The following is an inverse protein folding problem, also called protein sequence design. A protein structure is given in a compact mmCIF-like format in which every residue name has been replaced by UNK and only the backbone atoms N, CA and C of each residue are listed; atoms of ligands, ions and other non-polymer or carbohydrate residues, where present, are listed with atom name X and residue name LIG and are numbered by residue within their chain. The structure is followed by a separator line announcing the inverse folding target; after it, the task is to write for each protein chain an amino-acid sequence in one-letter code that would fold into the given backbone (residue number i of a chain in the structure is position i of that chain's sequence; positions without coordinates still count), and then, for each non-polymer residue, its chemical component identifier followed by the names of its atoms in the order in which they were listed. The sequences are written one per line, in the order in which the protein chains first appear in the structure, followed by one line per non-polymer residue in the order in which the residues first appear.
data_IF_683909093998
#
_entry.id   IF_683909093998
#
_cell.length_a   1.000
_cell.length_b   1.000
_cell.length_c   1.000
_cell.angle_alpha   90.00
_cell.angle_beta   90.00
_cell.angle_gamma   90.00
#
_symmetry.space_group_name_H-M   'P 1'
#
loop_
_entity.id
_entity.type
_entity.pdbx_description
1 polymer ?
#
# COMPACT_ATOMS: atom_id res chain seq x y z
N UNK A 1 -2.82 -22.33 -9.93
CA UNK A 1 -3.90 -22.55 -10.49
C UNK A 1 -4.31 -23.86 -10.66
N UNK A 2 -3.12 -24.43 -11.83
CA UNK A 2 -3.03 -25.93 -12.41
C UNK A 2 -2.76 -27.03 -11.14
N UNK A 3 -1.97 -26.38 -10.41
CA UNK A 3 -1.87 -27.18 -8.93
C UNK A 3 -2.79 -27.43 -8.03
N UNK A 4 -4.03 -26.51 -8.21
CA UNK A 4 -5.01 -26.30 -7.40
C UNK A 4 -6.36 -26.70 -8.17
N UNK A 5 -6.39 -27.22 -9.53
CA UNK A 5 -7.36 -28.01 -10.24
C UNK A 5 -7.97 -26.57 -10.87
N UNK A 6 -7.97 -25.41 -10.84
CA UNK A 6 -8.85 -24.72 -10.98
C UNK A 6 -8.78 -23.60 -12.33
N UNK A 7 -9.63 -23.56 -13.58
CA UNK A 7 -9.71 -23.19 -14.74
C UNK A 7 -10.36 -21.70 -13.92
N UNK A 8 -9.33 -20.32 -14.44
CA UNK A 8 -9.84 -19.44 -14.24
C UNK A 8 -9.62 -18.57 -15.47
N UNK A 9 -9.83 -17.77 -15.91
CA UNK A 9 -9.49 -16.95 -16.92
C UNK A 9 -8.95 -15.62 -16.19
N UNK A 10 -7.37 -15.15 -16.88
CA UNK A 10 -6.33 -14.53 -15.82
C UNK A 10 -5.66 -13.68 -17.16
N UNK A 11 -5.52 -12.38 -16.53
CA UNK A 11 -4.76 -11.32 -17.20
C UNK A 11 -3.76 -10.93 -16.63
N UNK A 12 -2.65 -10.78 -16.66
CA UNK A 12 -1.86 -10.10 -16.18
C UNK A 12 -1.52 -7.95 -16.65
N UNK A 13 -1.39 -7.43 -16.04
CA UNK A 13 -1.19 -6.22 -16.67
C UNK A 13 0.25 -4.95 -15.97
N UNK A 14 1.36 -4.88 -17.18
CA UNK A 14 1.95 -4.28 -17.06
C UNK A 14 1.69 -2.64 -17.38
N UNK A 15 2.68 -1.79 -16.36
CA UNK A 15 2.91 -0.05 -16.58
C UNK A 15 3.43 -0.02 -17.97
N UNK A 16 2.88 0.83 -18.45
CA UNK A 16 3.59 1.52 -19.95
C UNK A 16 4.83 2.05 -19.52
N UNK A 17 5.70 2.41 -20.69
CA UNK A 17 7.00 3.11 -20.98
C UNK A 17 6.48 5.16 -19.54
N UNK A 18 7.39 5.07 -19.02
CA UNK A 18 7.16 6.40 -17.90
C UNK A 18 5.78 6.21 -17.28
N UNK A 19 5.38 5.16 -16.88
CA UNK A 19 4.27 5.11 -16.05
C UNK A 19 3.05 5.80 -16.43
N UNK A 20 2.81 6.08 -17.51
CA UNK A 20 1.39 6.71 -18.02
C UNK A 20 0.49 6.04 -18.20
N UNK A 21 -0.52 6.52 -17.70
CA UNK A 21 -1.98 5.79 -18.28
C UNK A 21 -2.00 6.02 -19.35
N UNK A 22 -2.77 4.96 -20.17
CA UNK A 22 -3.01 4.43 -21.43
C UNK A 22 -1.92 3.95 -22.31
N UNK A 23 -0.76 3.43 -21.28
CA UNK A 23 0.25 2.96 -21.96
C UNK A 23 0.52 1.03 -21.84
N UNK A 24 -0.70 0.91 -21.02
CA UNK A 24 -0.90 -0.46 -20.60
C UNK A 24 -0.76 -1.84 -21.25
N UNK A 25 0.06 -2.85 -20.77
CA UNK A 25 0.14 -3.96 -21.77
C UNK A 25 -0.54 -4.93 -20.92
N UNK A 26 -1.51 -5.67 -22.00
CA UNK A 26 -2.11 -6.81 -21.16
C UNK A 26 -1.18 -8.11 -21.58
N UNK A 27 -1.31 -9.17 -21.06
CA UNK A 27 -0.86 -10.40 -20.87
C UNK A 27 -1.41 -11.41 -20.35
N UNK A 28 -1.61 -12.34 -21.84
CA UNK A 28 -2.76 -13.57 -21.40
C UNK A 28 -1.80 -14.84 -21.02
N UNK A 29 -2.54 -15.67 -20.50
CA UNK A 29 -2.08 -16.95 -20.46
C UNK A 29 -1.01 -18.09 -21.19
N UNK A 30 -1.62 -17.63 -22.44
CA UNK A 30 -0.94 -18.07 -23.81
C UNK A 30 -0.12 -17.75 -24.29
N UNK A 31 0.67 -16.44 -23.86
CA UNK A 31 1.66 -15.90 -24.12
C UNK A 31 1.44 -14.83 -24.76
N UNK A 32 -0.12 -14.44 -25.38
CA UNK A 32 -0.28 -13.43 -26.09
C UNK A 32 -0.03 -12.06 -25.43
N UNK A 33 0.10 -10.77 -25.92
CA UNK A 33 0.17 -9.60 -25.14
C UNK A 33 -0.68 -8.83 -26.16
N UNK A 34 -1.51 -7.82 -25.63
CA UNK A 34 -2.49 -6.53 -26.43
C UNK A 34 -2.00 -5.34 -25.37
N UNK A 35 -1.93 -4.39 -26.86
CA UNK A 35 -1.99 -3.27 -25.93
C UNK A 35 -3.74 -2.47 -26.54
N UNK A 36 -4.08 -2.03 -26.19
CA UNK A 36 -5.49 -1.04 -25.98
C UNK A 36 -4.75 0.49 -26.11
N UNK A 37 -5.94 0.75 -27.77
CA UNK A 37 -6.52 1.89 -27.97
C UNK A 37 -6.75 2.93 -26.50
N UNK A 38 -6.17 3.95 -26.29
CA UNK A 38 -6.21 5.09 -25.02
C UNK A 38 -7.49 5.34 -24.72
N UNK A 39 -8.76 5.35 -25.66
CA UNK A 39 -9.86 5.09 -25.51
C UNK A 39 -10.49 4.84 -25.40
N UNK A 40 -9.98 3.34 -25.20
CA UNK A 40 -10.83 1.99 -24.75
C UNK A 40 -11.74 1.90 -23.67
N UNK A 41 -13.04 1.78 -23.44
CA UNK A 41 -12.99 1.27 -22.37
C UNK A 41 -13.02 0.04 -21.51
N UNK A 42 -12.68 -0.84 -22.54
CA UNK A 42 -11.83 -2.03 -21.63
C UNK A 42 -10.41 -1.66 -20.91
N UNK A 43 -9.82 -1.21 -21.37
CA UNK A 43 -8.76 -0.47 -20.92
C UNK A 43 -9.16 0.73 -19.63
N UNK A 44 -10.15 1.64 -19.92
CA UNK A 44 -10.08 2.45 -18.66
C UNK A 44 -10.79 1.25 -17.22
N UNK A 45 -11.62 0.33 -17.95
CA UNK A 45 -11.60 -0.57 -16.60
C UNK A 45 -10.78 -1.30 -16.24
N UNK A 46 -9.97 -2.11 -17.03
CA UNK A 46 -8.72 -2.62 -16.37
C UNK A 46 -7.58 -1.65 -15.59
N UNK A 47 -8.09 -0.41 -15.95
CA UNK A 47 -7.27 0.97 -15.47
C UNK A 47 -7.76 1.16 -13.86
N UNK A 48 -9.20 1.15 -13.75
CA UNK A 48 -10.49 1.45 -12.51
C UNK A 48 -9.75 0.07 -11.40
N UNK A 49 -9.73 -0.92 -11.69
CA UNK A 49 -9.50 -1.97 -11.20
C UNK A 49 -8.23 -2.36 -10.37
N UNK A 50 -7.29 -1.95 -11.66
CA UNK A 50 -5.57 -2.11 -10.86
C UNK A 50 -5.64 -0.91 -10.16
N UNK A 51 -6.39 0.42 -9.91
CA UNK A 51 -5.72 1.35 -9.16
C UNK A 51 -6.83 1.44 -8.05
N UNK A 52 -8.22 0.73 -8.10
CA UNK A 52 -8.62 0.32 -6.60
C UNK A 52 -7.71 -0.38 -5.84
N UNK A 53 -7.03 -2.00 -6.48
CA UNK A 53 -6.14 -2.66 -5.86
C UNK A 53 -5.25 -2.11 -4.80
N UNK A 54 -4.13 -1.09 -6.09
CA UNK A 54 -3.08 -0.37 -5.51
C UNK A 54 -3.86 0.22 -4.33
N UNK A 55 -4.75 1.50 -4.04
CA UNK A 55 -5.67 2.06 -3.39
C UNK A 55 -5.79 0.58 -1.83
N UNK A 56 -6.54 -0.11 -2.08
CA UNK A 56 -6.80 -0.77 -1.33
C UNK A 56 -5.18 -1.47 -0.69
N UNK A 57 -4.41 -1.70 -1.48
CA UNK A 57 -3.19 -2.12 -0.67
C UNK A 57 -2.28 -1.35 0.23
N UNK A 58 -2.37 0.10 -0.26
CA UNK A 58 -1.41 0.95 0.11
C UNK A 58 -1.88 1.62 1.63
N UNK A 59 -3.69 1.39 1.12
CA UNK A 59 -4.40 1.81 2.49
C UNK A 59 -3.83 1.07 3.72
N UNK A 60 -4.07 -0.29 3.33
CA UNK A 60 -4.10 -1.62 4.36
C UNK A 60 -2.14 -0.84 5.30
N UNK A 61 -1.37 -0.81 4.27
CA UNK A 61 -0.10 -0.46 4.75
C UNK A 61 0.58 0.57 5.28
N UNK A 62 -0.77 1.83 4.80
CA UNK A 62 -0.53 3.05 5.46
C UNK A 62 -1.30 3.16 7.03
N UNK A 63 -2.74 1.86 7.27
CA UNK A 63 -3.18 1.84 8.77
C UNK A 63 -1.74 1.24 9.29
N UNK A 64 -1.54 0.07 8.53
CA UNK A 64 -0.49 -0.28 9.55
C UNK A 64 1.07 0.36 9.83
N UNK A 65 1.37 1.42 9.23
CA UNK A 65 2.49 2.44 9.51
C UNK A 65 1.98 3.32 10.28
N UNK A 66 1.04 3.48 10.24
CA UNK A 66 0.26 4.56 11.27
C UNK A 66 -0.13 4.36 12.57
N UNK A 67 -0.06 2.50 13.03
CA UNK A 67 0.04 1.95 13.94
C UNK A 67 1.03 2.25 15.07
N UNK A 68 1.92 1.46 13.87
CA UNK A 68 3.65 1.04 14.36
C UNK A 68 4.04 2.68 14.80
N UNK A 69 3.36 4.05 14.11
CA UNK A 69 3.76 5.37 14.55
C UNK A 69 3.24 5.66 16.08
N UNK A 70 1.63 4.77 16.08
CA UNK A 70 0.94 5.30 17.62
C UNK A 70 2.23 4.67 18.37
N UNK A 71 2.38 3.85 18.79
CA UNK A 71 3.33 2.95 20.14
C UNK A 71 4.52 3.96 20.15
N UNK A 72 4.34 4.80 21.06
CA UNK A 72 5.19 5.85 21.46
C UNK A 72 7.01 4.80 22.13
N UNK A 73 8.34 5.40 21.81
CA UNK A 73 8.92 4.99 21.95
C UNK A 73 9.11 5.10 23.60
N UNK A 74 8.36 5.44 24.22
CA UNK A 74 8.19 5.64 26.17
C UNK A 74 7.49 4.15 26.18
N UNK A 75 6.77 3.86 25.47
CA UNK A 75 5.88 2.45 26.02
C UNK A 75 6.90 0.71 25.89
N UNK A 76 8.43 1.27 25.10
CA UNK A 76 9.16 0.03 24.98
C UNK A 76 9.96 0.44 26.24
N UNK A 77 10.22 1.13 27.13
CA UNK A 77 10.78 1.30 28.45
C UNK A 77 9.61 0.05 29.39
N UNK A 78 10.66 -0.97 29.71
CA UNK A 78 9.96 -1.40 31.06
C UNK A 78 9.63 -0.67 32.50
N UNK A 79 8.84 -0.70 32.83
CA UNK A 79 8.23 0.08 34.32
C UNK A 79 7.84 1.15 34.07
N UNK A 80 7.80 1.97 32.56
CA UNK A 80 7.31 3.09 32.47
C UNK A 80 5.62 3.28 32.22
N UNK A 81 4.82 3.52 33.66
CA UNK A 81 3.69 3.86 33.26
C UNK A 81 2.85 4.93 33.12
N UNK A 82 1.80 4.57 32.12
CA UNK A 82 1.22 5.75 31.52
C UNK A 82 1.07 7.20 31.79
N UNK A 83 1.51 7.11 33.63
CA UNK A 83 1.53 8.44 33.90
C UNK A 83 2.42 8.87 33.68
N UNK A 84 3.72 8.70 33.96
CA UNK A 84 5.06 8.97 33.56
C UNK A 84 4.93 9.56 32.37
N UNK A 85 4.79 8.95 31.39
CA UNK A 85 4.65 8.91 29.95
C UNK A 85 4.17 10.43 29.48
N UNK A 86 2.93 10.79 30.24
CA UNK A 86 2.23 11.98 30.29
C UNK A 86 2.85 13.05 30.85
N UNK A 87 3.54 12.66 31.44
CA UNK A 87 4.33 13.74 32.28
C UNK A 87 5.69 14.18 31.95
N UNK A 88 6.06 13.18 31.37
CA UNK A 88 7.47 13.28 30.29
C UNK A 88 7.02 14.02 29.13
N UNK A 89 6.16 13.73 28.61
CA UNK A 89 5.71 14.33 27.31
C UNK A 89 5.18 15.80 27.39
N UNK A 90 4.05 16.02 28.61
CA UNK A 90 3.56 17.43 29.13
C UNK A 90 5.16 18.33 29.39
N UNK A 91 6.40 17.75 30.16
CA UNK A 91 7.54 18.71 30.51
C UNK A 91 8.36 18.98 29.36
N UNK A 92 8.19 17.89 28.69
CA UNK A 92 9.29 18.30 27.81
C UNK A 92 8.52 19.02 26.12
N UNK A 93 7.26 18.89 25.97
CA UNK A 93 6.51 19.34 25.18
C UNK A 93 6.34 18.52 23.76
N UNK A 94 6.31 17.59 24.15
CA UNK A 94 6.41 16.13 23.10
C UNK A 94 7.38 15.32 22.75
N UNK A 95 7.74 14.22 22.10
CA UNK A 95 8.42 13.07 21.83
C UNK A 95 9.57 13.94 21.84
N UNK A 96 9.78 15.16 20.45
CA UNK A 96 10.85 15.36 20.28
C UNK A 96 12.53 16.14 21.53
N UNK A 97 11.20 16.95 22.59
CA UNK A 97 11.97 17.10 23.73
C UNK A 97 12.49 16.43 24.71
N UNK A 98 11.70 15.26 24.56
CA UNK A 98 12.24 14.26 25.58
C UNK A 98 13.63 13.36 24.69
N UNK A 99 13.54 13.32 23.53
CA UNK A 99 14.81 12.80 22.79
C UNK A 99 16.10 14.03 22.78
N UNK A 100 15.78 15.04 22.89
CA UNK A 100 16.90 15.99 23.11
C UNK A 100 17.28 16.67 24.53
N UNK A 101 16.52 16.23 25.51
CA UNK A 101 16.68 16.34 27.33
C UNK A 101 18.13 15.72 27.09
#
# INVERSE_FOLDING_TARGET
MQELGLEAFMVGVSKGEGRKPGLETLHFTDGTKIQLPEDSKALHLIQQVRDEAHRFAITKHRAKRDKRRSTSVLEAIPGLGPKRRRDLLTHFGGIQGVLKA
#
